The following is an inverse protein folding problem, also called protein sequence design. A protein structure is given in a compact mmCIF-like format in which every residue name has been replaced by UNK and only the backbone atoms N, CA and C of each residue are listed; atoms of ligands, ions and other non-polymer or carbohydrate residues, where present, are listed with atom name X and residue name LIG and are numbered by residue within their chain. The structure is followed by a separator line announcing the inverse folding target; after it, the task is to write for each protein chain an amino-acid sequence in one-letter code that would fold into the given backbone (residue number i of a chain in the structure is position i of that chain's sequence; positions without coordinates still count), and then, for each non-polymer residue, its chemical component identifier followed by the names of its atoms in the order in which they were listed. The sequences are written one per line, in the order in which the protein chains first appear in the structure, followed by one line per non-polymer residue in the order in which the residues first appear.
data_IF_407302274849
#
_entry.id   IF_407302274849
#
_cell.length_a   1.000
_cell.length_b   1.000
_cell.length_c   1.000
_cell.angle_alpha   90.00
_cell.angle_beta   90.00
_cell.angle_gamma   90.00
#
_symmetry.space_group_name_H-M   'P 1'
#
loop_
_entity.id
_entity.type
_entity.pdbx_description
1 polymer ?
#
# COMPACT_ATOMS: atom_id res chain seq x y z
N UNK A 1 50.69 -53.59 0.44
CA UNK A 1 50.98 -54.15 1.64
C UNK A 1 52.56 -53.80 2.15
N UNK A 2 52.63 -53.90 3.10
CA UNK A 2 51.84 -53.64 4.37
C UNK A 2 51.43 -52.48 5.25
N UNK A 3 50.84 -51.34 5.31
CA UNK A 3 50.05 -51.31 6.52
C UNK A 3 50.54 -51.45 8.11
N UNK A 4 50.48 -50.02 8.80
CA UNK A 4 50.62 -49.89 9.95
C UNK A 4 49.40 -49.14 10.46
N UNK A 5 48.64 -48.80 11.40
CA UNK A 5 47.25 -48.19 11.26
C UNK A 5 47.75 -47.26 12.71
N UNK A 6 47.56 -46.26 12.39
CA UNK A 6 47.24 -45.01 14.47
C UNK A 6 45.66 -44.40 14.23
N UNK A 7 45.22 -44.81 14.60
CA UNK A 7 43.81 -44.44 15.21
C UNK A 7 44.39 -43.06 15.81
N UNK A 8 43.53 -41.78 15.26
CA UNK A 8 43.12 -40.44 16.68
C UNK A 8 42.29 -39.95 15.62
N UNK A 9 40.87 -40.11 16.84
CA UNK A 9 39.68 -39.30 17.14
C UNK A 9 38.81 -38.38 15.96
N UNK A 10 37.54 -39.53 15.63
CA UNK A 10 36.45 -38.56 15.60
C UNK A 10 36.25 -37.42 16.10
N UNK A 11 36.41 -36.40 15.83
CA UNK A 11 36.00 -34.71 16.32
C UNK A 11 34.59 -34.85 15.40
N UNK A 12 33.98 -35.66 16.11
CA UNK A 12 32.07 -35.25 15.63
C UNK A 12 32.18 -33.68 16.22
N UNK A 13 31.65 -32.76 15.45
CA UNK A 13 31.10 -31.54 15.49
C UNK A 13 30.25 -31.27 16.90
N UNK A 14 30.46 -30.66 17.76
CA UNK A 14 30.26 -30.34 19.36
C UNK A 14 29.35 -29.19 18.74
N UNK A 15 28.57 -29.29 17.77
CA UNK A 15 27.26 -28.05 17.83
C UNK A 15 26.25 -28.28 18.30
N UNK A 16 25.73 -28.01 19.00
CA UNK A 16 24.06 -28.26 20.15
C UNK A 16 23.23 -27.98 18.53
N UNK A 17 22.51 -29.24 18.53
CA UNK A 17 21.46 -28.84 17.47
C UNK A 17 20.45 -28.22 17.44
N UNK A 18 19.78 -27.09 17.01
CA UNK A 18 19.22 -26.08 16.94
C UNK A 18 17.73 -26.26 17.27
N UNK A 19 18.04 -27.23 16.53
CA UNK A 19 15.77 -27.81 17.19
C UNK A 19 15.80 -28.38 18.65
N UNK A 20 17.33 -28.89 19.25
CA UNK A 20 17.02 -29.20 20.54
C UNK A 20 17.50 -28.90 21.52
N UNK A 21 17.67 -27.00 21.58
CA UNK A 21 17.99 -26.02 21.83
C UNK A 21 17.08 -25.20 21.94
N UNK A 22 16.03 -25.07 20.93
CA UNK A 22 15.06 -24.50 20.79
C UNK A 22 13.60 -25.46 22.51
N UNK A 23 13.80 -26.84 21.68
CA UNK A 23 12.90 -27.88 22.61
C UNK A 23 13.19 -27.35 23.90
N UNK A 24 14.76 -27.11 24.36
CA UNK A 24 15.08 -27.08 26.00
C UNK A 24 15.02 -25.50 26.18
N UNK A 25 14.52 -24.56 25.48
CA UNK A 25 14.05 -23.15 25.70
C UNK A 25 12.91 -23.25 26.07
N UNK A 26 12.09 -23.93 25.25
CA UNK A 26 10.26 -24.57 25.60
C UNK A 26 10.77 -25.20 26.51
N UNK A 27 10.96 -26.24 27.46
CA UNK A 27 10.76 -26.82 28.60
C UNK A 27 11.39 -25.85 29.97
N UNK A 28 12.30 -25.46 29.61
CA UNK A 28 12.58 -24.10 30.43
C UNK A 28 12.22 -22.73 30.53
N UNK A 29 10.83 -22.91 30.15
CA UNK A 29 9.68 -21.45 29.79
C UNK A 29 10.66 -20.43 29.69
N UNK A 30 11.68 -20.46 28.75
CA UNK A 30 13.04 -19.67 28.21
C UNK A 30 12.56 -19.06 26.75
N UNK A 31 11.43 -19.80 26.21
CA UNK A 31 11.18 -19.68 24.69
C UNK A 31 9.67 -19.08 25.17
N UNK A 32 9.65 -17.93 24.60
CA UNK A 32 8.48 -16.18 24.50
C UNK A 32 7.77 -17.01 23.82
N UNK A 33 6.32 -17.84 23.38
CA UNK A 33 5.85 -18.37 22.55
C UNK A 33 5.44 -16.81 22.19
N UNK A 34 5.41 -16.39 21.10
CA UNK A 34 4.56 -15.20 20.18
C UNK A 34 2.82 -15.38 21.62
N UNK A 35 2.24 -14.21 22.52
CA UNK A 35 1.42 -14.09 23.12
C UNK A 35 0.60 -13.95 21.84
N UNK A 36 0.18 -14.99 21.38
CA UNK A 36 -1.48 -15.14 20.31
C UNK A 36 -2.47 -14.50 21.31
N UNK A 37 -2.29 -13.98 21.64
CA UNK A 37 -3.16 -12.42 22.19
C UNK A 37 -3.05 -11.43 21.90
N UNK A 38 -2.06 -10.68 21.48
CA UNK A 38 -1.64 -9.61 21.30
C UNK A 38 -2.10 -8.77 19.95
N UNK A 39 -2.32 -7.85 19.96
CA UNK A 39 -2.99 -7.52 19.01
C UNK A 39 -2.09 -7.64 17.50
N UNK A 40 -2.32 -7.72 15.76
CA UNK A 40 -1.49 -7.92 15.30
C UNK A 40 -1.14 -6.66 14.59
N UNK A 41 0.56 -6.51 14.69
CA UNK A 41 1.07 -5.42 14.38
C UNK A 41 1.82 -5.43 13.08
N UNK A 42 1.55 -4.64 12.08
CA UNK A 42 2.11 -4.62 11.08
C UNK A 42 4.20 -4.57 11.24
N UNK A 43 4.52 -3.52 12.03
CA UNK A 43 5.52 -2.97 12.22
C UNK A 43 6.44 -2.14 11.10
N UNK A 44 5.42 -1.71 10.21
CA UNK A 44 5.79 -0.89 8.99
C UNK A 44 6.45 0.44 10.21
N UNK A 45 5.36 1.39 11.07
CA UNK A 45 5.95 2.00 11.78
C UNK A 45 6.79 2.27 12.57
N UNK A 46 7.42 0.91 13.04
CA UNK A 46 8.89 1.20 13.85
C UNK A 46 9.90 0.85 12.73
N UNK A 47 9.69 0.23 11.91
CA UNK A 47 10.87 0.15 11.12
C UNK A 47 10.89 1.51 10.25
N UNK A 48 10.12 2.34 9.66
CA UNK A 48 10.01 3.83 9.30
C UNK A 48 10.54 4.74 10.10
N UNK A 49 10.31 4.57 11.26
CA UNK A 49 11.13 5.35 12.67
C UNK A 49 12.30 5.33 12.76
N UNK A 50 12.56 3.54 12.85
CA UNK A 50 14.22 3.44 12.61
C UNK A 50 14.99 3.85 11.29
N UNK A 51 14.31 3.93 10.18
CA UNK A 51 14.85 4.23 9.23
C UNK A 51 15.18 5.93 9.11
N UNK A 52 13.95 6.83 9.80
CA UNK A 52 14.28 8.03 9.73
C UNK A 52 15.47 8.60 10.77
N UNK A 53 15.67 8.14 12.22
CA UNK A 53 16.28 8.08 12.89
C UNK A 53 17.93 7.69 12.23
N UNK A 54 18.42 6.93 12.02
CA UNK A 54 19.31 6.55 11.38
C UNK A 54 19.33 7.29 9.48
N UNK A 55 18.99 7.93 9.06
CA UNK A 55 18.90 8.52 7.97
C UNK A 55 19.75 9.36 7.85
N UNK A 56 20.80 9.10 6.83
CA UNK A 56 22.01 10.43 6.49
C UNK A 56 21.45 11.49 5.33
N UNK A 57 20.97 11.25 4.11
CA UNK A 57 20.65 11.74 3.13
C UNK A 57 18.95 12.39 3.31
N UNK A 58 17.97 12.33 3.99
CA UNK A 58 16.70 12.74 4.14
C UNK A 58 16.61 12.79 5.52
N UNK A 59 16.54 14.09 5.54
CA UNK A 59 15.68 15.03 6.53
C UNK A 59 14.66 15.79 6.73
N UNK A 60 14.12 15.77 8.02
CA UNK A 60 12.31 16.26 8.22
C UNK A 60 12.70 17.70 9.01
N UNK A 61 11.42 19.00 8.51
CA UNK A 61 11.33 20.12 8.87
C UNK A 61 10.20 20.07 10.13
N UNK A 62 10.73 20.09 10.82
CA UNK A 62 9.77 20.33 12.18
C UNK A 62 8.35 21.05 11.93
N UNK A 63 8.98 22.31 11.80
CA UNK A 63 8.43 23.91 11.51
C UNK A 63 7.30 23.54 9.87
N UNK A 64 7.85 22.89 8.94
CA UNK A 64 7.00 22.43 7.92
C UNK A 64 6.15 21.85 8.56
N UNK A 65 6.65 20.27 8.89
CA UNK A 65 6.07 19.39 9.50
C UNK A 65 4.35 19.97 10.07
N UNK A 66 4.56 21.11 10.78
CA UNK A 66 3.54 21.69 11.49
C UNK A 66 2.64 22.36 10.86
N UNK A 67 3.27 22.99 9.75
CA UNK A 67 2.31 23.99 8.54
C UNK A 67 1.81 22.90 7.78
N UNK A 68 2.48 21.87 7.09
CA UNK A 68 1.44 20.79 6.52
C UNK A 68 0.38 20.43 7.27
N UNK A 69 0.65 20.34 8.49
CA UNK A 69 -0.31 19.50 9.20
C UNK A 69 -1.81 20.45 8.66
N UNK A 70 -1.85 21.66 9.40
CA UNK A 70 -2.75 22.18 9.22
C UNK A 70 -3.32 22.58 7.87
N UNK A 71 -1.97 23.04 6.62
CA UNK A 71 -2.59 22.79 5.47
C UNK A 71 -3.43 21.72 4.66
N UNK A 72 -2.91 20.17 4.92
CA UNK A 72 -3.64 19.49 4.79
C UNK A 72 -4.81 19.46 5.09
N UNK A 73 -5.12 19.52 6.20
CA UNK A 73 -6.16 19.46 7.12
C UNK A 73 -7.61 20.57 6.78
N UNK A 74 -6.99 21.47 6.98
CA UNK A 74 -7.69 22.76 5.93
C UNK A 74 -8.48 22.64 4.52
N UNK A 75 -7.26 21.59 3.73
CA UNK A 75 -8.00 21.84 2.55
C UNK A 75 -9.00 20.64 2.18
N UNK A 76 -8.61 19.51 3.16
CA UNK A 76 -8.91 18.07 3.19
C UNK A 76 -10.43 18.29 3.68
N UNK A 77 -10.79 19.47 4.94
CA UNK A 77 -11.93 19.65 5.03
C UNK A 77 -12.76 20.71 4.29
N UNK A 78 -11.97 21.37 3.39
CA UNK A 78 -12.63 22.75 2.42
C UNK A 78 -13.54 21.22 1.30
N UNK A 79 -12.41 20.23 0.80
CA UNK A 79 -12.84 19.41 -0.08
C UNK A 79 -13.77 18.28 0.20
N UNK A 80 -14.60 18.69 1.89
CA UNK A 80 -14.90 17.13 2.31
C UNK A 80 -14.48 15.65 2.12
N UNK A 81 -13.03 15.58 1.95
CA UNK A 81 -12.15 14.75 1.34
C UNK A 81 -12.57 13.34 2.04
N UNK A 82 -12.97 12.22 1.43
CA UNK A 82 -13.04 10.91 2.35
C UNK A 82 -13.15 9.51 1.42
N UNK A 83 -13.31 8.40 1.88
CA UNK A 83 -13.13 7.35 1.22
C UNK A 83 -14.22 7.21 -0.72
N UNK A 84 -15.41 7.44 -0.21
CA UNK A 84 -15.80 8.50 -1.37
C UNK A 84 -15.50 8.53 -2.81
N UNK A 85 -14.01 9.41 -2.45
CA UNK A 85 -13.38 9.93 -3.90
C UNK A 85 -12.98 8.28 -4.37
N UNK A 86 -12.81 7.11 -3.63
CA UNK A 86 -12.27 6.46 -4.59
C UNK A 86 -13.55 5.11 -5.34
N UNK A 87 -14.67 5.68 -4.55
CA UNK A 87 -15.60 4.50 -5.18
C UNK A 87 -16.49 5.60 -6.44
N UNK A 88 -16.22 6.71 -6.43
CA UNK A 88 -16.86 7.42 -7.42
C UNK A 88 -16.02 6.93 -8.84
N UNK A 89 -15.05 7.01 -8.73
CA UNK A 89 -14.28 6.60 -9.78
C UNK A 89 -14.99 5.58 -10.92
N UNK A 90 -14.59 6.08 -12.63
CA UNK A 90 -15.78 5.57 -13.14
C UNK A 90 -15.36 3.85 -14.03
N UNK A 91 -14.06 3.66 -13.58
CA UNK A 91 -13.15 2.01 -13.51
C UNK A 91 -13.53 1.61 -12.44
N UNK A 92 -14.02 2.20 -11.36
CA UNK A 92 -14.02 1.01 -10.18
C UNK A 92 -15.23 0.74 -10.23
N UNK A 93 -15.07 -1.02 -9.22
CA UNK A 93 -16.42 -1.67 -9.58
C UNK A 93 -17.47 -0.80 -7.98
N UNK A 94 -18.91 -0.78 -9.25
CA UNK A 94 -19.68 -0.15 -8.35
C UNK A 94 -20.95 -0.85 -7.39
N UNK A 95 -20.70 -2.28 -7.59
CA UNK A 95 -20.76 -3.16 -6.74
C UNK A 95 -20.06 -3.61 -5.87
N UNK A 96 -20.69 -4.16 -4.56
CA UNK A 96 -19.84 -4.43 -3.30
C UNK A 96 -20.00 -6.11 -2.96
N UNK A 97 -19.74 -6.62 -4.24
CA UNK A 97 -19.65 -8.04 -4.24
C UNK A 97 -17.93 -8.96 -3.79
N UNK A 98 -18.34 -10.07 -3.99
CA UNK A 98 -16.94 -10.99 -3.66
C UNK A 98 -16.42 -10.43 -4.99
N UNK A 99 -16.79 -10.72 -6.40
CA UNK A 99 -16.06 -10.34 -7.21
C UNK A 99 -15.58 -8.85 -7.77
N UNK A 100 -16.19 -7.57 -6.66
CA UNK A 100 -15.16 -6.71 -5.82
C UNK A 100 -14.18 -7.06 -5.49
N UNK A 101 -14.31 -7.68 -4.35
CA UNK A 101 -12.69 -8.25 -3.78
C UNK A 101 -12.11 -8.78 -4.62
N UNK A 102 -12.11 -9.96 -5.55
CA UNK A 102 -10.97 -10.12 -6.41
C UNK A 102 -10.31 -9.34 -7.50
N UNK A 103 -11.87 -8.09 -7.94
CA UNK A 103 -10.86 -6.78 -9.30
C UNK A 103 -10.19 -6.21 -7.87
N UNK A 104 -10.22 -6.01 -6.87
CA UNK A 104 -9.42 -5.19 -5.93
C UNK A 104 -8.09 -5.66 -6.11
N UNK A 105 -8.25 -7.02 -5.62
CA UNK A 105 -6.58 -7.62 -5.03
C UNK A 105 -6.04 -7.65 -6.68
N UNK A 106 -6.80 -8.55 -7.63
CA UNK A 106 -6.12 -8.26 -8.62
C UNK A 106 -5.24 -7.21 -8.98
N UNK A 107 -5.85 -5.65 -9.00
CA UNK A 107 -5.65 -4.65 -9.45
C UNK A 107 -4.49 -4.26 -7.95
N UNK A 108 -4.44 -4.25 -7.26
CA UNK A 108 -3.29 -3.87 -6.50
C UNK A 108 -1.72 -5.87 -6.41
N UNK A 109 -2.15 -6.81 -6.74
CA UNK A 109 -1.27 -7.48 -6.97
C UNK A 109 -0.54 -7.07 -8.41
N UNK A 110 -0.74 -6.30 -8.95
CA UNK A 110 -0.17 -5.90 -10.12
C UNK A 110 -0.05 -4.14 -10.14
N UNK A 111 -0.32 -3.81 -9.33
CA UNK A 111 -0.33 -2.26 -8.95
C UNK A 111 1.44 -1.84 -8.56
N UNK A 112 2.58 -1.51 -9.48
CA UNK A 112 3.60 -1.63 -9.51
C UNK A 112 4.23 -1.03 -10.65
N UNK A 113 4.89 0.28 -10.89
CA UNK A 113 6.12 0.76 -11.76
C UNK A 113 5.61 0.93 -12.89
N UNK A 114 4.39 2.45 -13.35
CA UNK A 114 3.88 2.36 -14.45
C UNK A 114 4.94 3.32 -15.09
N UNK A 115 5.93 3.99 -14.74
CA UNK A 115 6.60 4.88 -15.45
C UNK A 115 7.89 4.48 -16.58
N UNK A 116 7.14 5.23 -17.63
CA UNK A 116 8.32 4.48 -19.09
C UNK A 116 9.26 5.67 -19.14
N UNK A 117 10.51 4.88 -19.69
CA UNK A 117 11.64 5.80 -19.80
C UNK A 117 11.76 6.43 -21.70
N UNK A 118 10.62 6.12 -22.07
CA UNK A 118 9.60 6.49 -23.48
C UNK A 118 9.84 8.41 -23.02
N UNK A 119 10.65 8.93 -23.91
CA UNK A 119 10.44 10.61 -23.92
C UNK A 119 9.15 11.36 -24.08
N UNK A 120 8.93 10.65 -25.39
CA UNK A 120 7.60 10.75 -25.88
C UNK A 120 6.75 10.32 -25.06
N UNK A 121 5.31 11.04 -24.91
CA UNK A 121 4.37 10.56 -23.74
C UNK A 121 3.55 10.06 -24.91
N UNK A 122 3.58 10.43 -26.15
CA UNK A 122 2.50 9.61 -26.84
C UNK A 122 2.48 8.15 -27.36
N UNK A 123 3.92 7.85 -26.83
CA UNK A 123 4.52 6.63 -27.51
C UNK A 123 4.58 6.11 -26.34
N UNK A 124 4.42 6.04 -25.25
CA UNK A 124 4.22 5.62 -23.74
C UNK A 124 2.75 4.48 -23.78
N UNK A 125 3.35 3.88 -22.66
CA UNK A 125 2.04 2.39 -22.73
C UNK A 125 0.79 3.13 -22.13
N UNK A 126 -0.46 3.10 -22.49
CA UNK A 126 -1.47 3.22 -22.73
C UNK A 126 -2.51 2.78 -23.25
N UNK A 127 -4.08 2.51 -22.32
CA UNK A 127 -5.23 1.61 -22.87
C UNK A 127 -5.95 2.59 -23.28
N UNK A 128 -6.72 2.35 -24.62
CA UNK A 128 -7.63 2.74 -25.01
C UNK A 128 -9.04 1.83 -24.50
N UNK A 129 -9.86 2.29 -23.78
CA UNK A 129 -11.07 2.25 -23.67
C UNK A 129 -11.95 3.08 -23.17
N UNK A 130 -13.38 2.48 -23.49
CA UNK A 130 -14.60 3.59 -23.45
C UNK A 130 -14.38 4.61 -24.03
N UNK A 131 -13.47 4.84 -25.38
CA UNK A 131 -13.43 5.82 -26.25
C UNK A 131 -12.76 6.92 -25.84
N UNK A 132 -11.75 6.62 -24.36
CA UNK A 132 -10.31 7.17 -23.77
C UNK A 132 -9.21 6.56 -23.80
N UNK A 133 -8.64 7.46 -23.50
CA UNK A 133 -7.27 6.88 -23.17
C UNK A 133 -6.51 6.95 -22.08
N UNK A 134 -5.92 6.33 -21.89
CA UNK A 134 -5.88 5.92 -20.27
C UNK A 134 -4.35 5.82 -19.98
N UNK A 135 -3.51 6.48 -18.98
CA UNK A 135 -2.40 6.29 -18.82
C UNK A 135 -1.98 5.82 -17.37
N UNK A 136 -0.78 5.89 -17.32
CA UNK A 136 -0.32 5.50 -16.04
C UNK A 136 -0.74 4.33 -15.32
N UNK A 137 -1.35 4.55 -13.80
CA UNK A 137 -2.30 3.40 -13.23
C UNK A 137 -3.77 2.50 -13.93
N UNK A 138 -4.09 4.16 -14.24
CA UNK A 138 -5.27 4.05 -14.85
C UNK A 138 -5.84 2.77 -15.97
N UNK A 139 -4.08 2.94 -16.78
CA UNK A 139 -4.11 2.42 -18.04
C UNK A 139 -3.99 0.33 -17.17
N UNK A 140 -3.63 0.11 -16.24
CA UNK A 140 -4.02 -1.08 -15.78
C UNK A 140 -5.77 -1.55 -15.10
N UNK A 141 -6.26 -0.29 -14.77
CA UNK A 141 -7.61 -0.29 -14.31
C UNK A 141 -8.41 -0.90 -15.43
N UNK A 142 -8.05 0.02 -16.76
CA UNK A 142 -8.71 0.01 -18.08
C UNK A 142 -8.69 -1.58 -18.23
N UNK A 143 -7.24 -2.05 -18.36
CA UNK A 143 -6.79 -3.35 -19.01
C UNK A 143 -7.57 -4.73 -18.52
N UNK A 144 -7.48 -4.33 -17.09
CA UNK A 144 -8.97 -5.29 -16.22
C UNK A 144 -10.02 -5.10 -16.49
N UNK A 145 -10.42 -4.22 -16.98
CA UNK A 145 -12.01 -3.56 -16.84
C UNK A 145 -12.83 -4.64 -18.73
N UNK A 146 -11.60 -4.06 -19.03
CA UNK A 146 -11.77 -4.70 -20.90
C UNK A 146 -11.64 -5.81 -21.17
N UNK A 147 -10.71 -6.78 -20.42
CA UNK A 147 -10.50 -7.89 -20.74
C UNK A 147 -11.90 -8.40 -19.77
N UNK A 148 -12.29 -8.17 -18.68
CA UNK A 148 -13.76 -8.53 -17.98
C UNK A 148 -14.71 -8.23 -19.06
N UNK A 149 -14.79 -7.20 -19.95
CA UNK A 149 -15.77 -6.61 -20.81
C UNK A 149 -15.74 -7.63 -21.87
N UNK A 150 -14.61 -7.83 -22.50
CA UNK A 150 -14.19 -9.50 -23.09
C UNK A 150 -14.52 -10.73 -23.17
N UNK A 151 -15.12 -11.27 -21.54
CA UNK A 151 -15.42 -12.30 -21.01
C UNK A 151 -13.95 -13.11 -20.77
N UNK A 152 -13.19 -12.42 -20.59
CA UNK A 152 -11.37 -13.15 -19.95
C UNK A 152 -12.03 -12.95 -18.67
N UNK A 153 -11.45 -14.06 -18.03
CA UNK A 153 -12.15 -14.22 -16.02
C UNK A 153 -10.43 -14.10 -15.29
N UNK A 154 -10.14 -12.49 -16.48
CA UNK A 154 -8.83 -12.19 -15.51
C UNK A 154 -8.54 -12.00 -13.98
N UNK A 155 -9.94 -11.86 -13.32
CA UNK A 155 -9.68 -11.73 -11.75
C UNK A 155 -9.73 -12.85 -10.99
N UNK A 156 -9.56 -13.73 -12.15
CA UNK A 156 -10.01 -15.43 -11.30
C UNK A 156 -8.67 -16.27 -10.86
N UNK A 157 -8.69 -16.30 -9.92
CA UNK A 157 -7.34 -17.40 -9.23
C UNK A 157 -6.85 -19.04 -10.01
N UNK A 158 -8.25 -19.18 -10.65
CA UNK A 158 -7.90 -20.73 -10.80
C UNK A 158 -7.64 -20.38 -12.57
N UNK A 159 -8.28 -19.56 -13.50
CA UNK A 159 -7.73 -19.03 -14.88
C UNK A 159 -5.94 -18.40 -14.51
N UNK A 160 -5.61 -17.91 -13.96
CA UNK A 160 -4.05 -17.58 -13.45
C UNK A 160 -3.17 -18.45 -13.36
N UNK A 161 -3.85 -19.85 -12.64
CA UNK A 161 -3.28 -20.96 -12.99
C UNK A 161 -2.67 -22.16 -14.10
N UNK A 162 -4.27 -22.29 -14.66
CA UNK A 162 -3.95 -22.89 -15.59
C UNK A 162 -3.54 -22.14 -17.03
N UNK A 163 -1.82 -22.78 -17.36
CA UNK A 163 -0.96 -22.02 -18.52
C UNK A 163 -1.44 -22.33 -19.93
N UNK A 164 -2.46 -23.32 -20.34
CA UNK A 164 -3.62 -23.45 -21.21
C UNK A 164 -4.54 -22.80 -21.78
N UNK A 165 -5.68 -22.31 -20.79
CA UNK A 165 -6.18 -21.28 -20.75
C UNK A 165 -5.79 -19.37 -20.50
N UNK A 166 -5.15 -19.46 -19.87
CA UNK A 166 -3.98 -17.94 -19.46
C UNK A 166 -2.93 -18.09 -20.51
N UNK A 167 -2.50 -18.37 -21.29
CA UNK A 167 -1.41 -18.13 -22.16
C UNK A 167 -0.87 -16.41 -21.81
N UNK A 168 0.34 -16.64 -22.19
CA UNK A 168 1.59 -15.48 -22.56
C UNK A 168 0.90 -14.80 -23.29
N UNK A 169 0.51 -15.08 -24.54
CA UNK A 169 -0.10 -14.21 -25.65
C UNK A 169 -1.42 -13.80 -25.25
N UNK A 170 -2.47 -14.66 -24.50
CA UNK A 170 -3.79 -14.02 -23.34
C UNK A 170 -3.15 -13.11 -23.05
N UNK A 171 -2.51 -12.87 -21.94
CA UNK A 171 -1.74 -11.78 -21.33
C UNK A 171 -1.40 -10.65 -21.91
N UNK A 172 -1.06 -10.71 -22.89
CA UNK A 172 0.13 -10.04 -23.76
C UNK A 172 -1.54 -9.28 -24.35
N UNK A 173 -2.23 -10.32 -24.72
CA UNK A 173 -3.80 -9.19 -25.51
C UNK A 173 -4.33 -8.86 -24.42
N UNK A 174 -4.74 -9.15 -22.99
CA UNK A 174 -5.26 -8.59 -22.12
C UNK A 174 -4.52 -6.99 -21.91
N UNK A 175 -3.41 -6.97 -21.94
CA UNK A 175 -2.49 -5.81 -21.63
C UNK A 175 -2.00 -5.15 -23.21
N UNK A 176 -2.63 -5.25 -23.75
CA UNK A 176 -2.04 -4.92 -25.40
C UNK A 176 -2.33 -3.57 -25.03
N UNK A 177 -1.19 -2.46 -25.17
CA UNK A 177 -1.10 -1.37 -25.86
C UNK A 177 -1.82 -0.71 -27.01
N UNK A 178 -2.41 1.01 -26.53
CA UNK A 178 -2.89 1.38 -27.79
C UNK A 178 -1.37 2.35 -29.03
N UNK A 179 -0.49 1.91 -28.07
CA UNK A 179 0.87 2.39 -28.61
C UNK A 179 1.85 1.09 -28.69
N UNK A 180 2.80 1.08 -29.22
CA UNK A 180 4.16 0.23 -29.42
C UNK A 180 4.93 -0.27 -28.23
N UNK A 181 4.83 0.19 -26.84
CA UNK A 181 5.02 0.32 -25.54
C UNK A 181 4.57 -0.82 -24.71
N UNK A 182 5.12 -1.86 -24.63
CA UNK A 182 4.20 -2.78 -23.88
C UNK A 182 4.25 -2.23 -22.54
N UNK A 183 2.90 -3.49 -21.69
CA UNK A 183 2.92 -2.46 -20.35
C UNK A 183 4.30 -2.95 -19.86
N UNK A 184 4.85 -1.89 -18.93
CA UNK A 184 6.37 -1.79 -17.92
C UNK A 184 5.98 -3.96 -17.21
N UNK A 185 7.31 -4.41 -17.39
CA UNK A 185 7.24 -5.48 -16.49
C UNK A 185 6.44 -6.03 -16.29
N UNK A 186 6.45 -6.58 -17.91
CA UNK A 186 4.72 -7.53 -18.08
C UNK A 186 5.16 -9.08 -17.56
N UNK A 187 6.49 -9.03 -17.61
CA UNK A 187 6.79 -11.12 -17.15
C UNK A 187 6.75 -10.73 -15.47
N UNK A 188 7.27 -10.24 -14.87
CA UNK A 188 7.09 -9.96 -13.64
C UNK A 188 5.42 -9.67 -13.04
N UNK A 189 4.66 -9.01 -13.81
CA UNK A 189 2.78 -9.21 -13.84
C UNK A 189 2.61 -10.67 -13.97
N UNK A 190 2.99 -11.39 -14.43
CA UNK A 190 2.37 -12.52 -15.10
C UNK A 190 2.85 -13.75 -13.97
N UNK A 191 4.39 -13.45 -13.40
CA UNK A 191 4.56 -14.31 -12.22
C UNK A 191 3.93 -13.66 -10.83
N UNK A 192 3.83 -12.61 -10.74
CA UNK A 192 2.75 -12.26 -9.48
C UNK A 192 1.31 -12.86 -9.84
N UNK A 193 0.23 -12.91 -10.90
CA UNK A 193 -0.75 -13.58 -10.72
C UNK A 193 -0.49 -15.30 -10.48
N UNK A 194 0.43 -15.74 -11.72
CA UNK A 194 0.89 -17.73 -11.46
C UNK A 194 1.15 -17.56 -9.82
N UNK A 195 1.74 -17.19 -9.15
CA UNK A 195 2.08 -17.32 -7.36
C UNK A 195 1.21 -16.89 -7.11
N UNK A 196 0.36 -15.61 -6.95
CA UNK A 196 -1.03 -15.42 -6.62
C UNK A 196 -1.98 -16.63 -6.45
N UNK A 197 -2.07 -17.02 -7.74
CA UNK A 197 -3.13 -18.09 -8.45
C UNK A 197 -2.99 -19.52 -7.74
N UNK A 198 -1.80 -20.19 -7.58
CA UNK A 198 -1.12 -21.08 -6.83
C UNK A 198 -1.30 -20.53 -5.50
N UNK A 199 -1.27 -20.05 -5.11
CA UNK A 199 -1.40 -19.60 -3.19
C UNK A 199 -2.83 -19.68 -2.96
N UNK A 200 -3.62 -18.79 -3.98
CA UNK A 200 -5.14 -19.11 -3.36
C UNK A 200 -5.82 -20.27 -3.71
N UNK A 201 -5.31 -21.15 -4.95
CA UNK A 201 -5.99 -21.88 -5.20
C UNK A 201 -5.48 -23.08 -4.03
N UNK A 202 -4.80 -23.23 -3.47
CA UNK A 202 -4.08 -24.53 -2.69
C UNK A 202 -4.72 -24.07 -1.10
N UNK A 203 -4.24 -22.55 -0.54
CA UNK A 203 -4.19 -22.28 0.56
C UNK A 203 -5.85 -21.58 0.87
N UNK A 204 -6.49 -20.95 0.38
CA UNK A 204 -7.72 -20.07 0.67
C UNK A 204 -8.60 -20.70 -0.48
N UNK A 205 -8.67 -21.56 -1.07
CA UNK A 205 -10.00 -22.20 -1.49
C UNK A 205 -10.42 -21.55 -2.78
N UNK A 206 -9.38 -20.81 -3.61
CA UNK A 206 -9.61 -19.70 -4.47
C UNK A 206 -10.30 -19.02 -4.85
N UNK A 207 -10.32 -18.15 -3.28
CA UNK A 207 -11.19 -17.03 -3.10
C UNK A 207 -10.27 -16.21 -2.43
N UNK A 208 -10.24 -14.43 -2.39
CA UNK A 208 -9.47 -14.10 -1.48
C UNK A 208 -10.29 -13.38 0.00
N UNK A 209 -11.41 -13.71 -0.43
CA UNK A 209 -12.35 -13.94 0.59
C UNK A 209 -11.74 -14.21 2.01
N UNK A 210 -11.71 -15.63 1.55
CA UNK A 210 -10.93 -16.25 2.72
C UNK A 210 -9.72 -15.99 3.49
N UNK A 211 -9.01 -15.10 2.75
CA UNK A 211 -7.85 -14.26 3.59
C UNK A 211 -8.36 -12.96 4.24
N UNK A 212 -9.77 -12.19 3.87
CA UNK A 212 -10.35 -11.42 4.80
C UNK A 212 -10.50 -12.19 6.14
N UNK A 213 -11.75 -13.09 6.22
CA UNK A 213 -11.88 -14.31 7.02
C UNK A 213 -10.78 -14.51 8.18
N UNK A 214 -9.72 -14.96 7.28
CA UNK A 214 -8.62 -15.70 8.26
C UNK A 214 -7.80 -14.52 8.79
N UNK A 215 -7.59 -13.65 8.27
CA UNK A 215 -7.49 -12.09 9.24
C UNK A 215 -8.30 -11.46 10.00
N UNK A 216 -9.97 -12.15 10.54
CA UNK A 216 -10.39 -11.74 11.20
C UNK A 216 -10.77 -10.92 11.46
N UNK A 217 -10.88 -9.83 10.31
CA UNK A 217 -11.51 -8.78 10.05
C UNK A 217 -10.05 -7.42 10.53
N UNK A 218 -8.90 -7.81 10.79
CA UNK A 218 -8.19 -6.71 11.45
C UNK A 218 -7.26 -7.12 9.69
N UNK A 219 -7.07 -5.25 10.01
CA UNK A 219 -6.20 -4.46 8.46
C UNK A 219 -4.86 -4.97 8.90
N UNK A 220 -4.36 -5.15 10.54
CA UNK A 220 -2.80 -5.79 9.99
C UNK A 220 -2.51 -7.21 10.41
N UNK A 221 -3.62 -7.90 10.42
CA UNK A 221 -3.57 -9.43 10.73
C UNK A 221 -3.65 -9.35 8.73
N UNK A 222 -4.32 -9.21 8.24
CA UNK A 222 -4.55 -9.34 6.89
C UNK A 222 -3.08 -9.00 5.84
N UNK A 223 -2.45 -7.47 6.26
CA UNK A 223 -1.32 -7.19 5.70
C UNK A 223 -0.64 -8.64 6.49
N UNK A 224 -0.04 -8.66 7.66
CA UNK A 224 0.41 -10.08 7.72
C UNK A 224 0.68 -11.17 7.16
N UNK A 225 -0.91 -11.82 6.77
CA UNK A 225 -1.53 -12.90 6.15
C UNK A 225 -0.71 -12.68 4.83
N UNK A 226 -0.97 -11.59 3.83
CA UNK A 226 -0.42 -11.04 2.70
C UNK A 226 0.94 -11.77 2.40
N UNK A 227 1.40 -10.45 3.25
CA UNK A 227 3.03 -10.34 3.11
C UNK A 227 4.03 -12.09 3.11
N UNK A 228 3.25 -13.04 4.78
CA UNK A 228 3.87 -13.92 4.87
C UNK A 228 3.30 -15.00 3.37
N UNK A 229 1.94 -15.27 2.81
CA UNK A 229 1.70 -16.05 1.79
C UNK A 229 2.38 -15.81 0.38
N UNK A 230 2.10 -14.51 0.25
CA UNK A 230 2.60 -14.12 -1.15
C UNK A 230 3.57 -13.42 -1.08
N UNK A 231 4.71 -14.18 -1.74
CA UNK A 231 5.96 -13.82 -1.66
C UNK A 231 6.55 -11.95 -2.54
N UNK A 232 5.31 -12.10 -3.60
CA UNK A 232 5.50 -10.62 -4.06
C UNK A 232 4.90 -9.15 -3.24
N UNK A 233 4.08 -10.06 -2.32
CA UNK A 233 3.93 -8.73 -1.37
C UNK A 233 4.77 -8.45 -0.14
N UNK A 234 6.00 -9.12 -0.11
CA UNK A 234 6.65 -9.47 0.83
C UNK A 234 8.07 -8.35 0.50
N UNK A 235 7.18 -6.90 1.14
CA UNK A 235 8.19 -5.61 1.07
C UNK A 235 9.35 -5.76 2.10
N UNK A 236 10.20 -6.05 2.66
CA UNK A 236 10.68 -6.00 3.42
C UNK A 236 12.72 -6.06 3.04
N UNK A 237 13.65 -5.26 3.89
CA UNK A 237 14.74 -4.85 3.46
C UNK A 237 15.80 -4.80 4.74
N UNK A 238 17.18 -5.04 4.90
CA UNK A 238 17.75 -4.63 5.58
C UNK A 238 18.25 -3.42 5.93
N UNK A 239 18.36 -2.79 6.63
CA UNK A 239 19.01 -1.11 6.81
C UNK A 239 19.67 -1.40 8.08
N UNK A 240 21.18 -0.94 7.96
CA UNK A 240 21.98 -0.75 9.19
C UNK A 240 21.87 -2.36 10.18
N UNK A 241 21.54 -3.42 9.45
CA UNK A 241 21.46 -4.50 10.18
C UNK A 241 20.35 -4.70 11.06
N UNK A 242 19.31 -3.87 10.54
CA UNK A 242 17.84 -4.09 10.97
C UNK A 242 17.43 -4.79 10.02
N UNK A 243 16.05 -5.39 9.93
CA UNK A 243 14.80 -5.81 9.06
C UNK A 243 13.76 -4.54 9.31
N UNK A 244 13.62 -4.06 8.33
CA UNK A 244 12.64 -3.04 8.03
C UNK A 244 11.59 -3.63 7.13
N UNK A 245 10.34 -3.19 7.43
CA UNK A 245 9.14 -3.61 6.83
C UNK A 245 8.73 -2.15 5.94
N UNK A 246 8.24 -2.37 4.38
CA UNK A 246 7.21 -1.23 4.43
C UNK A 246 5.57 -1.43 3.67
N UNK A 247 6.32 -3.08 2.86
CA UNK A 247 4.89 -3.95 2.92
C UNK A 247 3.82 -2.69 2.61
N UNK A 248 4.12 -2.35 0.91
CA UNK A 248 3.53 -1.22 0.07
C UNK A 248 2.29 -1.23 -0.42
N UNK A 249 2.28 -2.69 -1.08
CA UNK A 249 1.53 -3.34 -1.75
C UNK A 249 0.42 -3.82 -1.17
N UNK A 250 0.73 -4.56 -0.10
CA UNK A 250 -0.30 -5.18 0.79
C UNK A 250 -1.42 -3.95 1.70
N UNK A 251 -0.36 -3.42 2.06
CA UNK A 251 -1.34 -2.16 2.73
C UNK A 251 -1.98 -1.23 1.77
N UNK A 252 -2.31 -1.22 0.41
CA UNK A 252 -2.76 -0.54 -0.83
C UNK A 252 -3.91 -1.94 -0.29
N UNK A 253 -3.80 -2.96 -0.58
CA UNK A 253 -4.93 -3.69 -0.85
C UNK A 253 -5.69 -3.60 0.38
N UNK A 254 -5.67 -3.29 1.68
CA UNK A 254 -6.15 -2.92 2.83
C UNK A 254 -6.98 -1.88 2.84
N UNK A 255 -6.48 -1.10 2.29
CA UNK A 255 -7.12 0.53 2.36
C UNK A 255 -8.02 0.33 1.23
N UNK A 256 -7.88 -0.20 -0.52
CA UNK A 256 -8.66 0.17 -1.12
C UNK A 256 -9.88 -0.96 -0.92
N UNK A 257 -9.95 -1.74 -0.18
CA UNK A 257 -10.90 -2.66 0.57
C UNK A 257 -11.74 -2.20 1.44
N UNK A 258 -10.91 -1.48 2.20
CA UNK A 258 -11.88 -0.39 3.14
C UNK A 258 -12.29 0.89 2.16
N UNK A 259 -11.59 1.41 1.48
CA UNK A 259 -11.98 2.46 0.90
C UNK A 259 -13.26 2.14 -0.47
N UNK A 260 -13.10 1.56 -1.10
CA UNK A 260 -14.26 0.79 -1.54
C UNK A 260 -15.83 0.39 -0.78
N UNK A 261 -15.31 -0.53 -0.07
CA UNK A 261 -16.85 -1.10 1.12
C UNK A 261 -17.02 0.40 1.65
N UNK A 262 -16.04 0.91 1.94
CA UNK A 262 -16.62 2.29 3.01
C UNK A 262 -16.72 1.79 4.32
N UNK A 263 -15.64 0.78 5.06
CA UNK A 263 -15.97 0.20 6.28
C UNK A 263 -16.71 -0.73 6.87
N UNK A 264 -17.77 -1.05 5.81
CA UNK A 264 -18.42 -2.20 6.08
C UNK A 264 -18.19 -3.48 5.55
N UNK A 265 -18.51 -4.34 5.84
CA UNK A 265 -18.44 -5.76 4.66
C UNK A 265 -17.34 -6.04 4.91
N UNK A 266 -16.93 -6.73 3.68
CA UNK A 266 -15.13 -6.41 3.37
C UNK A 266 -14.47 -5.90 3.59
N UNK A 267 -15.10 -4.44 3.79
CA UNK A 267 -13.83 -3.42 4.42
C UNK A 267 -14.23 -2.64 5.43
N UNK A 268 -15.00 -4.12 6.41
CA UNK A 268 -14.80 -4.03 7.78
C UNK A 268 -13.63 -4.22 8.60
N UNK A 269 -12.79 -3.03 8.78
CA UNK A 269 -11.33 -3.42 9.49
C UNK A 269 -11.43 -3.01 10.73
N UNK A 270 -11.53 -3.54 11.73
CA UNK A 270 -11.63 -3.55 13.54
C UNK A 270 -10.43 -2.43 13.55
N UNK A 271 -9.26 -2.64 13.02
CA UNK A 271 -8.06 -1.64 13.20
C UNK A 271 -7.31 -0.83 12.50
N UNK A 272 -8.02 -0.69 11.17
CA UNK A 272 -7.76 0.30 9.90
C UNK A 272 -6.33 0.95 10.45
N UNK A 273 -6.57 2.19 11.92
CA UNK A 273 -5.85 2.98 11.77
C UNK A 273 -4.06 2.30 11.73
N UNK A 274 -4.07 1.29 11.99
CA UNK A 274 -2.66 0.77 11.91
C UNK A 274 -1.83 0.92 10.68
N UNK A 275 -2.65 1.07 9.41
CA UNK A 275 -2.23 1.54 7.84
C UNK A 275 -1.51 2.70 7.95
N UNK A 276 0.06 2.67 7.68
CA UNK A 276 0.47 3.76 7.50
C UNK A 276 0.15 4.44 6.37
N UNK A 277 0.92 5.64 5.85
CA UNK A 277 0.58 5.97 4.63
C UNK A 277 1.73 4.87 3.29
N UNK A 278 1.34 4.75 2.16
CA UNK A 278 2.19 3.83 1.05
C UNK A 278 3.63 4.94 0.53
N UNK A 279 4.33 4.13 1.00
CA UNK A 279 5.91 4.36 1.06
C UNK A 279 6.09 4.14 -1.10
N UNK A 280 5.55 5.38 -1.77
CA UNK A 280 5.51 5.36 -3.13
C UNK A 280 6.89 6.36 -3.85
N UNK A 281 6.70 6.63 -4.91
CA UNK A 281 7.90 7.84 -5.19
C UNK A 281 6.99 9.15 -5.92
N UNK A 282 5.67 9.28 -5.40
CA UNK A 282 4.72 10.43 -5.40
C UNK A 282 4.62 11.27 -4.44
N UNK A 283 4.35 10.59 -3.11
CA UNK A 283 4.49 10.98 -2.14
C UNK A 283 5.61 11.64 -0.92
N UNK A 284 7.20 11.28 -1.74
CA UNK A 284 8.17 12.14 -0.98
C UNK A 284 8.42 13.37 -2.16
N UNK A 285 8.16 13.14 -3.31
CA UNK A 285 7.99 14.68 -4.02
C UNK A 285 7.47 15.68 -3.68
N UNK A 286 5.77 15.29 -2.99
CA UNK A 286 5.13 16.30 -2.38
C UNK A 286 5.24 16.99 -0.95
N UNK A 287 5.68 15.68 0.10
CA UNK A 287 6.12 16.27 1.24
C UNK A 287 7.85 16.81 1.30
N UNK A 288 8.40 16.95 -0.32
CA UNK A 288 9.69 17.48 -0.42
C UNK A 288 9.31 19.39 -0.35
N UNK A 289 8.36 19.28 -1.58
CA UNK A 289 7.42 20.39 -2.38
C UNK A 289 6.82 21.28 -1.03
N UNK A 290 6.09 20.82 0.01
CA UNK A 290 5.96 21.36 1.26
C UNK A 290 6.40 21.41 2.32
N UNK A 291 8.26 20.86 1.64
CA UNK A 291 9.40 21.17 2.44
C UNK A 291 9.24 20.70 3.78
N UNK A 292 8.88 19.83 4.34
CA UNK A 292 8.31 18.74 5.06
C UNK A 292 9.84 17.62 4.94
N UNK A 293 10.26 17.38 3.76
CA UNK A 293 11.40 16.59 3.55
C UNK A 293 12.41 17.38 2.65
N UNK A 294 13.45 17.19 3.47
CA UNK A 294 14.72 17.78 2.72
C UNK A 294 15.89 16.66 2.15
N UNK A 295 16.62 16.79 1.14
CA UNK A 295 17.55 16.25 0.55
C UNK A 295 18.49 16.39 0.93
N UNK A 296 19.60 15.58 1.12
CA UNK A 296 21.23 16.14 0.49
C UNK A 296 21.51 16.59 -0.81
N UNK A 297 22.45 17.04 -0.76
CA UNK A 297 23.18 17.53 -2.37
C UNK A 297 23.28 16.55 -3.19
N UNK A 298 23.90 15.34 -2.47
CA UNK A 298 23.84 14.16 -3.80
C UNK A 298 22.60 13.60 -3.92
N UNK A 299 21.88 14.04 -3.10
CA UNK A 299 20.58 12.72 -3.37
C UNK A 299 19.23 13.98 -4.53
N UNK A 300 19.59 15.26 -4.03
CA UNK A 300 18.66 15.89 -4.77
C UNK A 300 19.10 16.33 -6.20
N UNK A 301 20.55 15.87 -6.63
CA UNK A 301 21.18 16.42 -7.85
C UNK A 301 21.09 15.40 -8.51
N UNK A 302 20.75 14.20 -7.82
CA UNK A 302 20.43 12.22 -8.25
C UNK A 302 19.37 12.37 -9.03
N UNK A 303 17.86 13.26 -8.04
CA UNK A 303 16.95 13.22 -8.70
C UNK A 303 16.49 14.17 -9.56
N UNK A 304 17.46 15.43 -9.50
CA UNK A 304 17.11 16.77 -10.78
C UNK A 304 17.32 15.66 -11.62
N UNK A 305 18.41 15.25 -11.87
CA UNK A 305 19.25 14.57 -13.04
C UNK A 305 18.27 13.72 -13.44
N UNK A 306 17.24 13.21 -13.19
CA UNK A 306 16.36 11.75 -13.77
C UNK A 306 16.95 10.21 -13.39
N UNK A 307 18.01 10.13 -12.66
CA UNK A 307 18.41 8.86 -12.55
C UNK A 307 17.78 8.52 -11.93
N UNK A 308 17.62 7.26 -12.26
CA UNK A 308 16.68 6.03 -11.60
C UNK A 308 17.34 5.99 -10.25
N UNK A 309 16.35 5.41 -9.14
CA UNK A 309 17.09 5.28 -7.83
C UNK A 309 17.35 3.68 -7.56
N UNK A 310 18.39 3.06 -7.31
CA UNK A 310 18.65 1.58 -7.32
C UNK A 310 17.59 0.93 -6.20
N UNK A 311 16.89 -0.20 -6.52
CA UNK A 311 15.93 -0.66 -5.47
C UNK A 311 16.68 -1.46 -4.12
N UNK A 312 16.82 -1.27 -2.97
CA UNK A 312 17.49 -1.46 -1.96
C UNK A 312 18.23 -0.29 -1.57
N UNK A 313 18.86 0.49 -2.19
CA UNK A 313 19.78 1.56 -1.95
C UNK A 313 19.29 2.47 -0.80
N UNK A 314 20.41 2.69 -0.05
CA UNK A 314 20.08 3.50 1.20
C UNK A 314 19.08 4.81 0.76
N UNK A 315 19.43 5.36 -0.06
CA UNK A 315 18.80 6.49 -0.38
C UNK A 315 17.02 6.16 -0.64
N UNK A 316 16.96 4.83 -1.66
CA UNK A 316 15.82 4.27 -2.09
C UNK A 316 14.62 4.25 -0.16
N UNK A 317 15.49 3.59 0.54
CA UNK A 317 14.94 3.21 1.60
C UNK A 317 14.74 3.89 2.88
N UNK A 318 15.76 5.36 2.81
CA UNK A 318 15.64 6.37 3.47
C UNK A 318 14.56 7.20 3.17
N UNK A 319 14.40 7.55 1.83
CA UNK A 319 13.19 7.90 0.88
C UNK A 319 11.98 7.63 1.32
N UNK A 320 11.58 6.15 1.43
CA UNK A 320 10.62 5.08 1.68
C UNK A 320 10.39 5.20 3.64
N UNK A 321 11.30 5.23 4.36
CA UNK A 321 10.88 5.22 5.50
C UNK A 321 10.54 6.59 6.22
N UNK A 322 11.80 7.48 5.74
CA UNK A 322 11.04 8.80 5.88
C UNK A 322 10.24 9.50 5.84
N UNK A 323 9.69 9.03 4.43
CA UNK A 323 8.30 10.14 4.15
C UNK A 323 7.05 9.05 4.59
N UNK A 324 6.66 7.74 5.42
CA UNK A 324 5.79 7.34 6.13
C UNK A 324 6.29 7.84 7.66
N UNK A 325 7.21 7.82 7.94
CA UNK A 325 7.80 8.75 9.04
C UNK A 325 7.06 9.73 9.46
N UNK A 326 7.31 11.06 8.06
CA UNK A 326 6.59 12.24 8.30
C UNK A 326 5.04 12.62 8.04
N UNK A 327 4.72 11.83 7.45
CA UNK A 327 3.41 11.33 7.58
C UNK A 327 2.40 11.16 8.42
N UNK A 328 2.82 10.07 9.58
CA UNK A 328 2.48 9.74 10.88
C UNK A 328 2.99 10.98 11.78
N UNK A 329 3.69 11.87 11.86
CA UNK A 329 3.95 13.30 12.20
C UNK A 329 3.11 14.21 12.01
N UNK A 330 2.23 14.66 10.42
CA UNK A 330 1.22 14.95 10.11
C UNK A 330 0.18 14.54 10.75
N UNK A 331 0.08 13.35 11.01
CA UNK A 331 -1.26 13.37 11.29
C UNK A 331 -1.33 13.20 13.24
N UNK A 332 -0.15 12.93 13.97
CA UNK A 332 0.05 13.17 15.10
C UNK A 332 -0.34 14.59 15.27
N UNK A 333 0.05 15.75 14.81
CA UNK A 333 0.14 17.14 15.04
C UNK A 333 -1.40 17.65 14.47
N UNK A 334 -1.97 16.64 13.45
CA UNK A 334 -3.50 17.16 13.10
C UNK A 334 -4.24 16.63 14.19
N UNK A 335 -4.11 15.43 14.87
CA UNK A 335 -5.07 15.15 15.77
C UNK A 335 -4.75 15.55 17.06
N UNK A 336 -3.42 16.55 17.22
CA UNK A 336 -3.27 17.45 18.77
C UNK A 336 -3.67 18.53 18.15
N UNK A 337 -4.18 18.77 17.39
CA UNK A 337 -4.51 20.59 17.20
C UNK A 337 -6.11 20.48 16.93
N UNK A 338 -6.85 19.61 16.15
CA UNK A 338 -8.26 19.43 16.00
C UNK A 338 -8.90 17.69 16.82
N UNK A 339 -8.72 17.90 18.30
CA UNK A 339 -9.20 16.52 18.96
C UNK A 339 -10.23 15.83 18.50
N UNK A 340 -11.53 17.17 18.29
CA UNK A 340 -12.80 16.28 17.19
C UNK A 340 -12.60 15.03 16.90
N UNK A 341 -11.33 15.20 15.78
CA UNK A 341 -11.26 13.98 14.61
C UNK A 341 -10.82 12.78 14.94
N UNK A 342 -10.83 12.55 16.26
CA UNK A 342 -10.90 11.16 17.22
C UNK A 342 -12.50 10.90 17.68
N UNK A 343 -12.61 11.86 17.47
CA UNK A 343 -14.22 11.26 18.10
C UNK A 343 -15.38 11.21 16.56
N UNK A 344 -14.70 11.21 15.48
CA UNK A 344 -15.61 11.00 14.07
C UNK A 344 -15.09 10.13 13.81
N UNK A 345 -13.76 9.15 14.05
CA UNK A 345 -13.97 7.97 13.09
C UNK A 345 -14.54 7.01 14.51
N UNK A 346 -14.96 7.20 15.34
CA UNK A 346 -16.12 6.09 16.34
C UNK A 346 -17.02 5.84 15.77
N UNK A 347 -17.92 7.15 15.21
CA UNK A 347 -19.22 6.75 14.68
C UNK A 347 -19.61 5.61 13.23
N UNK A 348 -19.12 5.61 13.04
CA UNK A 348 -19.47 4.35 11.90
C UNK A 348 -20.41 3.16 12.73
N UNK A 349 -21.78 3.77 13.24
CA UNK A 349 -22.56 2.79 13.67
C UNK A 349 -23.80 3.18 14.22
N UNK A 350 -24.89 3.19 13.65
CA UNK A 350 -26.53 3.71 13.78
C UNK A 350 -26.78 5.13 14.14
N UNK A 351 -27.64 5.41 12.61
CA UNK A 351 -28.58 6.27 12.81
C UNK A 351 -29.83 5.89 13.19
N UNK A 352 -30.13 5.65 14.70
CA UNK A 352 -31.54 5.12 14.77
C UNK A 352 -31.94 6.42 14.23
N UNK A 353 -33.67 5.91 13.77
CA UNK A 353 -34.19 7.06 13.55
C UNK A 353 -35.68 7.28 14.85
N UNK A 354 -35.54 8.09 15.54
CA UNK A 354 -36.10 8.64 16.70
C UNK A 354 -37.22 9.59 16.41
N UNK A 355 -38.60 9.27 15.78
CA UNK A 355 -39.48 9.52 16.08
C UNK A 355 -39.85 10.39 17.12
N UNK A 356 -40.00 11.27 17.31
CA UNK A 356 -40.84 12.23 18.63
C UNK A 356 -41.46 13.62 18.00
N UNK A 357 -42.49 13.82 17.64
CA UNK A 357 -43.42 15.06 17.53
C UNK A 357 -42.79 16.04 19.32
N UNK A 358 -42.75 17.01 19.38
CA UNK A 358 -43.80 18.33 19.88
C UNK A 358 -43.20 19.70 20.03
N UNK A 359 -43.97 20.55 19.30
CA UNK A 359 -43.72 21.74 19.04
C UNK A 359 -43.46 23.01 20.40
N UNK A 360 -42.99 24.02 19.84
CA UNK A 360 -43.09 24.74 19.99
C UNK A 360 -41.84 26.34 20.72
N UNK A 361 -41.58 27.13 19.99
CA UNK A 361 -40.88 28.20 20.30
C UNK A 361 -39.51 29.02 19.84
N UNK A 362 -39.36 29.85 19.20
CA UNK A 362 -38.28 31.30 18.57
C UNK A 362 -37.29 30.66 18.85
N UNK A 363 -35.94 30.94 18.28
CA UNK A 363 -35.20 31.77 17.65
C UNK A 363 -34.12 31.36 16.36
N UNK A 364 -34.57 31.77 15.17
CA UNK A 364 -33.83 31.53 14.21
C UNK A 364 -32.14 31.50 14.52
N UNK A 365 -31.06 30.14 14.65
CA UNK A 365 -29.79 30.14 14.00
C UNK A 365 -29.51 29.65 12.64
N UNK A 366 -28.92 30.88 12.17
CA UNK A 366 -28.27 30.74 10.99
C UNK A 366 -27.92 28.90 10.14
N UNK A 367 -28.24 28.25 9.73
CA UNK A 367 -28.38 26.91 9.34
C UNK A 367 -26.89 26.86 8.45
N UNK A 368 -25.86 26.91 9.30
CA UNK A 368 -25.00 25.94 8.97
C UNK A 368 -25.03 24.81 9.53
N UNK A 369 -25.47 23.70 8.81
CA UNK A 369 -25.44 22.44 9.09
C UNK A 369 -24.37 22.04 9.30
N UNK A 370 -24.06 21.38 10.73
CA UNK A 370 -23.02 20.74 11.37
C UNK A 370 -21.72 20.21 10.30
N UNK A 371 -20.96 20.38 9.94
CA UNK A 371 -20.02 20.21 8.99
C UNK A 371 -19.73 18.87 9.67
N UNK A 372 -19.82 17.94 8.77
CA UNK A 372 -19.66 16.19 8.98
C UNK A 372 -17.88 16.45 8.92
N UNK A 373 -17.51 16.29 9.97
CA UNK A 373 -15.77 15.96 10.15
C UNK A 373 -15.81 14.53 10.16
N UNK A 374 -15.21 14.29 8.80
CA UNK A 374 -14.78 13.01 8.73
C UNK A 374 -13.59 12.80 9.54
N UNK A 375 -13.44 11.24 10.10
CA UNK A 375 -12.27 10.95 10.62
C UNK A 375 -10.79 11.04 9.85
N UNK A 376 -9.67 11.48 10.89
CA UNK A 376 -8.29 11.38 10.10
C UNK A 376 -7.84 10.16 10.23
N UNK A 377 -6.88 9.61 9.31
CA UNK A 377 -5.93 8.39 8.96
C UNK A 377 -4.66 8.65 8.42
N UNK A 378 -4.05 7.65 8.24
CA UNK A 378 -2.96 7.82 7.48
C UNK A 378 -2.95 7.67 5.57
N UNK A 379 -4.08 6.59 5.32
CA UNK A 379 -4.30 6.33 4.32
C UNK A 379 -5.22 7.71 3.70
N UNK A 380 -6.03 8.53 4.54
CA UNK A 380 -6.70 9.85 4.00
C UNK A 380 -5.51 10.53 3.32
N UNK A 381 -4.66 10.73 4.43
CA UNK A 381 -3.49 11.99 3.97
C UNK A 381 -3.12 11.31 3.18
N UNK A 382 -2.16 10.28 2.28
CA UNK A 382 -2.02 9.77 1.47
C UNK A 382 -2.50 10.02 0.12
N UNK A 383 -3.74 9.63 0.04
CA UNK A 383 -4.79 9.98 -0.93
C UNK A 383 -4.69 11.14 -1.34
N UNK A 384 -5.14 11.70 -0.29
CA UNK A 384 -5.24 13.39 -0.48
C UNK A 384 -3.70 13.81 -1.19
N UNK A 385 -2.63 13.50 -0.67
CA UNK A 385 -1.34 13.90 -0.67
C UNK A 385 -1.61 13.42 -2.66
N UNK A 386 -1.17 12.24 -2.95
CA UNK A 386 -1.02 12.03 -4.21
C UNK A 386 -2.10 12.62 -5.27
N UNK A 387 -3.54 12.89 -5.03
CA UNK A 387 -4.45 13.38 -5.64
C UNK A 387 -3.99 15.03 -5.88
N UNK A 388 -3.39 15.76 -4.87
CA UNK A 388 -2.67 17.00 -4.98
C UNK A 388 -2.00 17.20 -5.82
N UNK A 389 -0.58 15.82 -5.60
CA UNK A 389 0.23 16.11 -6.41
C UNK A 389 0.11 15.11 -7.84
N UNK A 390 -0.95 14.96 -8.40
CA UNK A 390 -1.68 14.17 -9.98
C UNK A 390 -1.75 15.55 -10.64
N UNK A 391 -2.48 16.37 -9.56
CA UNK A 391 -3.02 17.92 -10.34
C UNK A 391 -2.53 18.71 -10.45
N UNK A 392 -1.12 18.99 -9.77
CA UNK A 392 -0.35 19.86 -9.57
C UNK A 392 0.73 19.09 -11.13
N UNK A 393 0.65 17.90 -11.51
CA UNK A 393 1.43 17.79 -12.66
C UNK A 393 0.34 18.13 -13.79
N UNK A 394 -0.81 17.91 -13.76
CA UNK A 394 -1.41 18.18 -15.00
C UNK A 394 -1.43 19.85 -15.21
N UNK A 395 -1.42 20.82 -13.92
CA UNK A 395 -1.11 21.88 -13.92
C UNK A 395 0.77 22.27 -14.54
N UNK A 396 0.98 21.32 -14.85
CA UNK A 396 2.94 21.56 -14.91
C UNK A 396 4.13 22.20 -13.41
N UNK A 397 3.12 22.17 -12.48
CA UNK A 397 3.31 22.86 -11.09
C UNK A 397 4.41 22.18 -10.20
N UNK A 398 4.93 21.33 -10.72
CA UNK A 398 6.22 20.21 -9.91
C UNK A 398 7.48 20.64 -9.92
N UNK A 399 7.56 21.05 -8.39
CA UNK A 399 8.87 21.49 -8.01
C UNK A 399 10.06 20.83 -8.23
N UNK A 400 9.98 19.15 -8.08
CA UNK A 400 11.03 18.36 -7.97
C UNK A 400 10.60 17.54 -8.88
N UNK A 401 11.04 16.99 -10.01
CA UNK A 401 10.82 15.72 -10.54
C UNK A 401 10.34 14.70 -9.68
N UNK A 402 9.24 13.62 -10.24
CA UNK A 402 9.13 12.20 -9.41
C UNK A 402 10.31 11.20 -9.16
N UNK A 403 10.24 10.25 -8.45
CA UNK A 403 11.94 9.63 -8.24
C UNK A 403 12.08 8.58 -8.99
N UNK A 404 12.43 8.46 -9.94
CA UNK A 404 12.65 6.98 -10.66
C UNK A 404 12.96 5.86 -10.12
N UNK A 405 11.99 4.72 -10.40
CA UNK A 405 12.06 3.82 -9.55
C UNK A 405 11.83 2.43 -10.49
N UNK A 406 11.95 1.55 -10.71
CA UNK A 406 11.50 0.07 -11.72
C UNK A 406 12.04 -0.83 -10.41
N UNK A 407 10.53 -0.77 -9.63
CA UNK A 407 10.55 -2.01 -8.64
C UNK A 407 9.27 -2.55 -8.19
N UNK A 408 9.07 -3.60 -8.03
CA UNK A 408 7.84 -4.47 -8.01
C UNK A 408 7.20 -3.44 -6.19
N UNK A 409 8.10 -3.36 -5.17
CA UNK A 409 8.03 -2.57 -4.31
C UNK A 409 8.20 -1.14 -3.99
N UNK A 410 7.87 -0.41 -4.80
CA UNK A 410 8.43 1.52 -4.66
C UNK A 410 7.02 1.64 -5.36
#
# INVERSE_FOLDING_TARGET
MPSLESDSDRRGSDEADPELVELLRQHLGLGGKPNKAAPPETKVLEGAQYTFDNSIDVALSPTHVKEAAETIWRLMQKKAYSTQTWSEHELHPQEKTESTVDFIFTMDLLNFSFWSEEKDESKRFCIEYRGRKWTGYWSLVAALQRALDEDIPITTPSFWVNEDECTDELLRHVFRSATEEEIPLFQERVQCLREAGDVLCNEFEGSFVNCIDDANYSAAGLVNLVAENFACFRDEISFNGKRVRFLKRAQILVADLWACFNGEDFGEFHDIDKITMFADYRIPQMLNQLGCLRYSPPLDAHIRSLKPLTPGSTWEIELRGTSIWCVELIKREIEKRHPEVKSAGKKGSHLESDESDHVEGREEPTDEKPRKTYGINAILIDFFLYDTMKSLEEEQNESVPHHRTRSIWY
#
